data_IF_928440370541
#
_entry.id   IF_928440370541
#
_cell.length_a   1.000
_cell.length_b   1.000
_cell.length_c   1.000
_cell.angle_alpha   90.00
_cell.angle_beta   90.00
_cell.angle_gamma   90.00
#
_symmetry.space_group_name_H-M   'P 1'
#
loop_
_entity.id
_entity.type
_entity.pdbx_description
1 polymer ?
#
# COMPACT_ATOMS: atom_id res chain seq x y z
N UNK A 1 -0.26 -4.08 30.18
CA UNK A 1 -0.74 -3.30 28.92
C UNK A 1 -0.06 -4.32 27.74
N UNK A 2 -0.79 -4.78 27.00
CA UNK A 2 0.24 -5.39 26.16
C UNK A 2 0.90 -4.19 25.30
N UNK A 3 1.79 -5.08 24.60
CA UNK A 3 3.00 -4.14 23.81
C UNK A 3 2.37 -3.66 22.51
N UNK A 4 2.50 -2.38 22.32
CA UNK A 4 2.18 -2.18 20.68
C UNK A 4 3.44 -2.92 19.64
N UNK A 5 1.89 -3.41 18.70
CA UNK A 5 2.71 -4.25 17.59
C UNK A 5 2.72 -2.87 16.57
N UNK A 6 3.96 -3.06 16.22
CA UNK A 6 5.26 -2.05 14.90
C UNK A 6 5.04 -3.32 13.35
N UNK A 7 4.51 -1.96 12.54
CA UNK A 7 4.64 -2.74 11.31
C UNK A 7 5.35 -1.24 10.31
N UNK A 8 6.32 -1.73 9.95
CA UNK A 8 7.66 -0.59 9.72
C UNK A 8 7.21 -0.52 8.26
N UNK A 9 7.35 0.43 7.34
CA UNK A 9 7.23 1.26 6.15
C UNK A 9 8.11 0.10 4.95
N UNK A 10 7.64 -0.09 4.35
CA UNK A 10 8.17 -0.92 2.95
C UNK A 10 8.64 0.07 1.80
N UNK A 11 10.00 0.61 1.90
CA UNK A 11 10.81 1.37 1.01
C UNK A 11 11.35 0.92 0.00
N UNK A 12 10.65 0.75 -0.97
CA UNK A 12 10.86 0.69 -2.34
C UNK A 12 12.85 1.10 -3.04
N UNK A 13 13.37 0.73 -3.44
CA UNK A 13 14.37 1.17 -3.57
C UNK A 13 15.03 2.84 -4.46
N UNK A 14 13.70 2.91 -5.11
CA UNK A 14 13.66 4.00 -6.15
C UNK A 14 12.68 4.99 -5.08
N UNK A 15 12.33 4.91 -3.84
CA UNK A 15 12.02 5.90 -3.05
C UNK A 15 12.59 6.40 -1.59
N UNK A 16 13.75 5.48 -1.63
CA UNK A 16 14.78 5.64 -0.25
C UNK A 16 15.46 6.42 -0.22
N UNK A 17 15.84 7.21 -1.53
CA UNK A 17 16.47 9.07 -1.48
C UNK A 17 15.72 9.93 -1.70
N UNK A 18 14.45 9.89 -2.24
CA UNK A 18 13.93 10.93 -2.03
C UNK A 18 12.95 11.14 -0.18
N UNK A 19 12.76 10.02 0.08
CA UNK A 19 11.77 9.87 1.09
C UNK A 19 13.08 10.69 2.54
N UNK A 20 14.51 10.29 2.16
CA UNK A 20 15.59 10.70 3.05
C UNK A 20 15.92 11.95 3.09
N UNK A 21 15.38 12.66 2.31
CA UNK A 21 15.42 14.44 2.16
C UNK A 21 14.58 15.06 2.76
N UNK A 22 13.25 14.35 2.84
CA UNK A 22 12.24 15.32 4.03
C UNK A 22 12.20 14.04 5.27
N UNK A 23 13.55 13.12 5.79
CA UNK A 23 13.27 12.98 6.78
C UNK A 23 11.99 11.49 7.01
N UNK A 24 12.60 11.02 6.25
CA UNK A 24 11.70 9.72 5.98
C UNK A 24 12.61 8.72 5.84
N UNK A 25 12.79 8.19 6.80
CA UNK A 25 13.75 6.19 6.82
C UNK A 25 12.90 5.81 7.18
N UNK A 26 13.75 4.39 7.73
CA UNK A 26 13.15 3.51 8.43
C UNK A 26 13.08 3.26 10.32
N UNK A 27 13.68 4.18 10.57
CA UNK A 27 14.03 4.74 11.50
C UNK A 27 12.65 5.82 12.35
N UNK A 28 12.35 6.62 10.97
CA UNK A 28 11.18 7.58 11.73
C UNK A 28 10.17 7.26 10.77
N UNK A 29 9.70 6.17 10.00
CA UNK A 29 8.73 5.71 9.35
C UNK A 29 7.99 4.22 9.86
N UNK A 30 6.80 4.10 10.75
CA UNK A 30 6.09 2.51 11.21
C UNK A 30 5.04 3.25 11.50
N UNK A 31 3.97 2.35 11.50
CA UNK A 31 2.26 2.11 12.27
C UNK A 31 3.12 1.66 13.72
N UNK A 32 1.89 1.75 14.23
CA UNK A 32 1.96 1.29 16.09
C UNK A 32 0.57 1.05 16.04
N UNK A 33 0.43 -0.11 16.62
CA UNK A 33 -1.09 -0.71 17.26
C UNK A 33 -1.18 -1.22 18.45
N UNK A 34 -2.34 -0.37 19.29
CA UNK A 34 -1.84 -0.88 20.50
C UNK A 34 -3.16 -1.15 21.04
N UNK A 35 -3.30 -1.60 22.00
CA UNK A 35 -4.92 -2.06 22.02
C UNK A 35 -6.10 -1.06 21.96
N UNK A 36 -5.97 0.23 21.92
CA UNK A 36 -6.85 1.14 22.31
C UNK A 36 -6.50 2.22 20.92
N UNK A 37 -5.59 2.67 20.40
CA UNK A 37 -4.72 3.56 19.57
C UNK A 37 -3.62 3.07 18.61
N UNK A 38 -3.96 3.85 17.14
CA UNK A 38 -3.06 3.59 15.72
C UNK A 38 -2.33 4.72 15.84
N UNK A 39 -0.99 5.00 15.87
CA UNK A 39 0.03 5.94 15.76
C UNK A 39 0.65 5.61 14.32
N UNK A 40 0.50 6.05 13.61
CA UNK A 40 1.32 6.12 12.02
C UNK A 40 2.17 7.50 12.25
N UNK A 41 3.50 6.97 11.96
CA UNK A 41 4.19 8.03 12.32
C UNK A 41 4.63 7.72 10.80
N UNK A 42 5.15 8.88 9.99
CA UNK A 42 5.91 9.43 8.80
C UNK A 42 6.94 10.30 8.39
N UNK A 43 8.24 10.31 9.16
CA UNK A 43 9.18 11.31 9.41
C UNK A 43 8.68 12.38 10.10
N UNK A 44 8.72 13.66 9.63
CA UNK A 44 7.68 14.54 11.10
C UNK A 44 6.26 14.31 10.98
N UNK A 45 6.11 13.98 10.03
CA UNK A 45 4.44 13.90 10.14
C UNK A 45 3.86 12.59 11.08
N UNK A 46 3.17 12.62 11.65
CA UNK A 46 2.02 11.77 12.23
C UNK A 46 0.68 11.59 12.79
N UNK A 47 -0.04 10.84 12.62
CA UNK A 47 -1.32 10.48 12.78
C UNK A 47 -1.51 9.51 13.89
N UNK A 48 -2.25 10.25 14.89
CA UNK A 48 -2.43 8.96 16.18
C UNK A 48 -3.76 9.30 16.30
N UNK A 49 -4.80 8.27 16.20
CA UNK A 49 -6.31 7.98 16.60
C UNK A 49 -6.64 6.84 17.26
N UNK A 50 -7.15 7.09 17.87
CA UNK A 50 -8.35 5.96 18.65
C UNK A 50 -8.78 4.77 17.69
N UNK A 51 -8.60 3.37 17.86
CA UNK A 51 -9.25 2.41 17.06
C UNK A 51 -10.65 2.54 16.99
N UNK A 52 -11.57 3.37 18.14
CA UNK A 52 -12.87 3.28 17.89
C UNK A 52 -13.44 4.38 17.29
N UNK A 53 -12.19 5.35 16.52
CA UNK A 53 -12.50 6.11 15.31
C UNK A 53 -11.95 6.08 13.98
N UNK A 54 -11.49 4.38 13.47
CA UNK A 54 -11.83 3.47 12.48
C UNK A 54 -12.96 3.59 11.67
N UNK A 55 -13.72 3.43 10.85
CA UNK A 55 -14.65 3.22 10.11
C UNK A 55 -14.11 2.07 9.77
N UNK A 56 -13.25 2.06 8.32
CA UNK A 56 -12.64 0.52 8.23
C UNK A 56 -11.12 0.52 7.85
N UNK A 57 -10.66 -0.02 7.49
CA UNK A 57 -9.27 -0.91 7.07
C UNK A 57 -9.36 -1.73 5.68
N UNK A 58 -8.03 -1.94 4.72
CA UNK A 58 -8.81 -2.37 3.73
C UNK A 58 -7.07 -2.36 2.82
N UNK A 59 -6.44 -3.67 2.32
CA UNK A 59 -5.23 -3.21 1.22
C UNK A 59 -5.74 -2.51 0.12
N UNK A 60 -5.03 -1.83 -0.48
CA UNK A 60 -5.08 -1.00 -1.56
C UNK A 60 -3.86 -1.00 -2.38
N UNK A 61 -4.40 -0.71 -3.95
CA UNK A 61 -3.04 -0.97 -4.43
C UNK A 61 -2.98 -1.42 -5.51
N UNK A 62 -2.46 -1.96 -6.78
CA UNK A 62 -1.18 -0.53 -6.82
C UNK A 62 -1.55 0.53 -7.59
N UNK A 63 -0.45 1.30 -6.93
CA UNK A 63 -0.62 2.86 -6.88
C UNK A 63 -0.26 3.32 -8.21
N UNK A 64 -0.25 4.04 -9.12
CA UNK A 64 0.20 4.61 -10.29
C UNK A 64 1.34 5.44 -9.24
N UNK A 65 2.84 5.08 -10.23
CA UNK A 65 3.71 6.18 -9.79
C UNK A 65 4.29 7.31 -10.04
N UNK A 66 3.39 7.91 -11.24
CA UNK A 66 3.47 9.28 -11.38
C UNK A 66 2.58 9.49 -10.01
N UNK A 67 1.93 9.49 -9.29
CA UNK A 67 0.76 9.81 -8.45
C UNK A 67 1.53 9.65 -6.85
N UNK A 68 2.62 9.04 -6.87
CA UNK A 68 3.18 8.46 -5.26
C UNK A 68 4.26 9.19 -5.20
N UNK A 69 5.24 9.97 -6.05
CA UNK A 69 6.45 10.11 -6.08
C UNK A 69 6.26 11.66 -5.31
N UNK A 70 6.23 11.91 -4.44
CA UNK A 70 6.34 13.13 -3.24
C UNK A 70 6.16 13.25 -1.76
N UNK A 71 6.07 14.32 -1.40
CA UNK A 71 6.25 14.81 -0.01
C UNK A 71 4.56 14.45 0.08
N UNK A 72 4.23 13.45 1.41
CA UNK A 72 2.85 13.50 1.71
C UNK A 72 1.42 14.11 0.85
N UNK A 73 1.44 13.07 -0.01
CA UNK A 73 0.41 14.03 -1.90
C UNK A 73 -1.35 13.84 -1.19
N UNK A 74 -1.36 15.08 -0.86
CA UNK A 74 -3.01 15.69 -0.36
C UNK A 74 -3.76 15.30 -2.22
N UNK A 75 -4.09 14.21 -1.85
CA UNK A 75 -5.91 13.78 -2.63
C UNK A 75 -6.45 14.85 -2.21
N UNK A 76 -6.99 16.20 -2.77
CA UNK A 76 -7.58 17.10 -2.46
C UNK A 76 -8.89 17.21 -3.27
N UNK A 77 -9.32 16.09 -3.85
CA UNK A 77 -10.62 15.74 -3.96
C UNK A 77 -11.29 14.79 -2.56
N UNK A 78 -11.31 13.42 -2.07
CA UNK A 78 -10.98 13.22 -1.27
C UNK A 78 -10.75 12.97 0.43
N UNK A 79 -9.66 14.19 0.75
CA UNK A 79 -9.24 14.52 2.05
C UNK A 79 -8.83 13.64 2.21
N UNK A 80 -8.08 12.57 1.71
CA UNK A 80 -7.02 11.11 2.04
C UNK A 80 -5.75 12.00 2.29
N UNK A 81 -4.81 11.03 3.31
CA UNK A 81 -3.97 11.40 3.63
C UNK A 81 -2.84 10.37 3.31
N UNK A 82 -1.66 10.54 2.13
CA UNK A 82 -1.04 8.91 1.87
C UNK A 82 0.31 9.68 2.48
N UNK A 83 0.77 8.51 3.68
CA UNK A 83 2.04 8.08 3.76
C UNK A 83 2.52 6.56 2.90
N UNK A 84 3.42 7.00 2.03
CA UNK A 84 4.03 5.99 0.75
C UNK A 84 5.27 6.10 0.65
N UNK A 85 6.02 4.72 0.72
CA UNK A 85 7.29 4.82 0.07
C UNK A 85 7.69 3.62 -0.46
N UNK A 86 6.52 3.06 -1.27
CA UNK A 86 6.45 2.31 -2.04
C UNK A 86 5.06 2.50 -3.24
N UNK A 87 4.82 2.16 -4.53
CA UNK A 87 3.82 1.76 -5.45
C UNK A 87 2.94 0.35 -5.22
N UNK A 88 3.45 -0.60 -4.37
CA UNK A 88 2.70 -1.83 -5.17
C UNK A 88 1.20 -2.33 -4.32
N UNK A 89 1.80 -1.59 -2.19
CA UNK A 89 0.71 -2.22 -2.09
C UNK A 89 0.64 -1.19 -0.46
N UNK A 90 -0.57 -1.65 0.41
CA UNK A 90 -0.69 -0.54 1.59
C UNK A 90 -1.94 -1.22 1.97
N UNK A 91 -2.34 0.33 3.17
CA UNK A 91 -3.43 -0.41 3.81
C UNK A 91 -4.58 1.16 3.26
N UNK A 92 -5.42 0.60 3.00
CA UNK A 92 -6.36 2.74 3.29
C UNK A 92 -6.46 2.46 4.48
N UNK A 93 -7.12 3.41 5.53
CA UNK A 93 -7.79 3.31 6.69
C UNK A 93 -8.54 4.35 6.49
N UNK A 94 -10.06 4.15 6.45
CA UNK A 94 -11.09 5.27 6.82
C UNK A 94 -11.25 6.10 8.77
N UNK A 95 -11.86 6.76 8.48
CA UNK A 95 -12.04 7.40 9.69
C UNK A 95 -13.40 7.92 10.04
N UNK A 96 -14.04 7.66 10.86
CA UNK A 96 -15.29 7.96 11.15
C UNK A 96 -15.35 9.46 11.12
N UNK A 97 -14.39 9.89 12.02
CA UNK A 97 -14.32 11.51 12.50
C UNK A 97 -12.56 11.75 11.86
N UNK A 98 -12.53 13.21 10.86
CA UNK A 98 -11.49 13.93 10.00
C UNK A 98 -10.47 13.79 11.29
N UNK A 99 -8.99 13.21 11.36
CA UNK A 99 -7.89 13.13 11.78
C UNK A 99 -7.42 14.30 10.86
N UNK A 100 -6.29 15.10 11.95
CA UNK A 100 -4.91 16.11 11.37
C UNK A 100 -3.82 14.94 10.85
N UNK A 101 -3.14 15.35 10.59
CA UNK A 101 -1.64 14.48 9.84
C UNK A 101 -0.54 15.21 9.79
N UNK A 102 -0.94 16.25 8.40
CA UNK A 102 0.39 17.23 7.22
C UNK A 102 0.66 18.71 7.89
N UNK A 103 -0.45 19.03 8.41
CA UNK A 103 -0.73 20.50 9.40
C UNK A 103 -0.50 20.72 10.58
N UNK A 104 0.68 21.27 11.02
CA UNK A 104 1.40 21.51 12.48
C UNK A 104 0.02 22.55 13.20
N UNK A 105 -0.73 23.10 12.28
CA UNK A 105 -2.01 23.97 12.64
C UNK A 105 -3.42 23.31 12.74
N UNK A 106 -3.54 21.95 12.49
CA UNK A 106 -4.33 21.04 12.17
C UNK A 106 -5.56 21.90 11.39
N UNK A 107 -5.43 22.91 10.59
CA UNK A 107 -6.63 23.19 9.50
C UNK A 107 -6.95 22.44 8.56
N UNK A 108 -5.71 20.93 8.38
CA UNK A 108 -6.14 20.19 6.98
C UNK A 108 -6.60 18.82 8.12
N UNK A 109 -8.22 18.58 7.85
CA UNK A 109 -8.25 17.05 8.57
C UNK A 109 -8.89 16.49 6.88
N UNK A 110 -8.52 14.92 7.69
CA UNK A 110 -8.56 13.90 6.66
C UNK A 110 -9.21 12.55 7.04
N UNK A 111 -10.15 12.49 5.88
CA UNK A 111 -11.20 11.00 6.20
C UNK A 111 -10.79 9.76 6.07
N UNK A 112 -9.19 9.41 5.34
CA UNK A 112 -8.58 8.47 4.79
C UNK A 112 -7.19 8.49 5.01
N UNK A 113 -6.58 7.48 5.45
CA UNK A 113 -4.88 7.50 5.48
C UNK A 113 -4.57 6.36 4.61
N UNK A 114 -3.45 6.36 3.72
CA UNK A 114 -2.81 5.38 3.34
C UNK A 114 -1.67 4.89 3.88
N UNK A 115 -1.08 3.73 3.68
CA UNK A 115 0.00 3.52 4.50
C UNK A 115 0.79 1.94 4.16
N UNK A 116 1.85 2.31 3.64
CA UNK A 116 2.37 1.34 2.46
C UNK A 116 3.58 0.85 3.51
N UNK A 117 2.69 -0.15 4.42
CA UNK A 117 3.54 -0.67 5.29
C UNK A 117 4.54 -1.94 4.86
N UNK A 118 5.55 -2.70 5.19
CA UNK A 118 5.49 -3.86 4.63
C UNK A 118 5.15 -5.44 4.54
N UNK A 119 3.94 -5.53 5.59
CA UNK A 119 3.29 -6.39 5.57
C UNK A 119 1.57 -5.70 5.91
N UNK A 120 1.38 -5.46 4.31
CA UNK A 120 -0.32 -4.69 4.58
C UNK A 120 -1.11 -5.60 4.96
N UNK A 121 -1.41 -7.25 4.92
CA UNK A 121 -2.17 -8.21 5.34
C UNK A 121 -2.15 -8.45 6.95
N UNK A 122 -1.02 -8.29 7.81
CA UNK A 122 -1.15 -8.32 9.00
C UNK A 122 -1.23 -7.23 9.68
N UNK A 123 -1.19 -6.37 8.98
CA UNK A 123 -2.14 -4.86 9.62
C UNK A 123 -3.45 -5.33 9.46
N UNK A 124 -3.92 -5.29 8.23
CA UNK A 124 -5.44 -5.63 8.22
C UNK A 124 -5.90 -6.62 9.59
N UNK A 125 -5.47 -7.56 9.50
CA UNK A 125 -5.78 -8.69 10.32
C UNK A 125 -5.85 -8.35 11.42
N UNK A 126 -4.90 -7.67 11.97
CA UNK A 126 -4.59 -7.41 13.58
C UNK A 126 -5.80 -5.83 13.50
N UNK A 127 -5.89 -5.41 12.44
CA UNK A 127 -7.38 -4.38 13.12
C UNK A 127 -8.58 -4.40 12.82
N UNK A 128 -8.68 -6.02 12.44
CA UNK A 128 -10.13 -6.57 12.29
C UNK A 128 -10.49 -7.77 13.72
N UNK A 129 -9.21 -8.06 13.66
CA UNK A 129 -8.86 -8.75 15.44
C UNK A 129 -10.06 -7.90 16.59
N UNK A 130 -9.30 -6.19 16.35
CA UNK A 130 -9.67 -5.32 17.10
C UNK A 130 -11.47 -4.60 16.88
N UNK A 131 -12.11 -5.78 15.80
CA UNK A 131 -13.17 -5.17 15.67
C UNK A 131 -12.93 -4.05 14.46
N UNK A 132 -12.61 -3.79 13.52
CA UNK A 132 -12.43 -2.82 12.50
C UNK A 132 -12.77 -3.57 11.58
N UNK A 133 -14.07 -2.80 10.67
CA UNK A 133 -14.18 -3.83 9.17
C UNK A 133 -13.31 -3.50 8.18
N UNK A 134 -12.88 -4.86 7.72
CA UNK A 134 -12.45 -5.48 6.54
C UNK A 134 -12.96 -4.69 5.56
N UNK A 135 -12.30 -3.85 4.28
CA UNK A 135 -13.21 -3.07 3.21
C UNK A 135 -12.22 -3.32 1.99
N UNK A 136 -11.52 -4.41 1.99
CA UNK A 136 -10.66 -4.65 1.00
C UNK A 136 -10.72 -6.15 -0.03
N UNK A 137 -12.44 -6.47 0.50
CA UNK A 137 -12.92 -7.72 -0.11
C UNK A 137 -13.17 -7.95 -1.47
N UNK A 138 -13.29 -6.63 -2.61
CA UNK A 138 -12.90 -6.77 -3.71
C UNK A 138 -11.52 -6.33 -4.10
N UNK A 139 -10.92 -6.17 -3.26
CA UNK A 139 -9.66 -5.67 -4.09
C UNK A 139 -8.35 -7.28 -4.02
N UNK A 140 -9.24 -8.28 -2.47
CA UNK A 140 -8.45 -9.45 -2.03
C UNK A 140 -9.16 -10.13 -2.89
N UNK A 141 -10.46 -10.53 -3.82
CA UNK A 141 -11.15 -11.34 -4.95
C UNK A 141 -10.25 -10.82 -6.19
N UNK A 142 -10.03 -9.71 -6.50
CA UNK A 142 -9.47 -9.43 -7.69
C UNK A 142 -8.01 -9.68 -8.20
N UNK A 143 -7.16 -9.79 -6.39
CA UNK A 143 -5.77 -10.31 -7.05
C UNK A 143 -5.79 -11.85 -6.63
N UNK A 144 -6.72 -12.55 -5.99
CA UNK A 144 -6.82 -13.63 -5.78
C UNK A 144 -7.11 -14.69 -7.03
N UNK A 145 -8.13 -14.01 -7.82
CA UNK A 145 -8.49 -14.05 -9.73
C UNK A 145 -7.39 -14.04 -10.15
N UNK A 146 -6.74 -12.82 -10.64
CA UNK A 146 -5.34 -12.98 -11.09
C UNK A 146 -4.70 -13.42 -10.75
N UNK A 147 -4.05 -14.13 -9.37
CA UNK A 147 -3.24 -15.08 -8.94
C UNK A 147 -3.23 -16.73 -9.85
N UNK A 148 -4.68 -16.81 -9.67
CA UNK A 148 -5.24 -17.73 -10.01
C UNK A 148 -5.53 -18.21 -11.45
N UNK A 149 -5.64 -17.17 -12.21
CA UNK A 149 -5.40 -17.46 -13.51
C UNK A 149 -3.99 -17.40 -14.02
N UNK A 150 -3.39 -16.52 -13.52
CA UNK A 150 -1.45 -17.16 -13.75
C UNK A 150 -1.20 -18.09 -13.70
N UNK A 151 -1.24 -18.97 -12.61
CA UNK A 151 -1.47 -20.17 -12.30
C UNK A 151 -1.75 -21.18 -13.20
N UNK A 152 -3.22 -21.11 -13.77
CA UNK A 152 -3.81 -21.97 -14.28
C UNK A 152 -3.51 -21.53 -15.99
N UNK A 153 -3.05 -20.63 -16.40
CA UNK A 153 -2.31 -20.40 -17.88
C UNK A 153 -1.11 -21.49 -18.23
N UNK A 154 -1.01 -22.08 -19.63
CA UNK A 154 0.01 -22.72 -19.83
C UNK A 154 1.09 -21.76 -20.34
N UNK A 155 2.45 -23.14 -20.77
CA UNK A 155 3.42 -22.19 -20.71
C UNK A 155 3.69 -21.29 -22.31
N UNK A 156 2.75 -21.18 -22.97
CA UNK A 156 2.15 -20.52 -24.46
C UNK A 156 1.96 -19.18 -23.39
N UNK A 157 0.68 -19.38 -22.95
CA UNK A 157 -0.03 -18.24 -22.47
C UNK A 157 0.71 -17.42 -22.02
N UNK A 158 1.37 -17.91 -20.89
CA UNK A 158 2.83 -16.91 -19.96
C UNK A 158 3.54 -16.41 -20.79
N UNK A 159 3.78 -17.05 -21.73
CA UNK A 159 5.21 -16.30 -22.97
C UNK A 159 4.71 -15.37 -23.97
N UNK A 160 3.21 -15.63 -24.04
CA UNK A 160 2.65 -14.33 -24.89
C UNK A 160 2.31 -13.10 -24.15
N UNK A 161 1.94 -13.45 -22.39
CA UNK A 161 1.53 -12.07 -21.48
C UNK A 161 2.77 -11.48 -21.15
N UNK A 162 3.81 -11.94 -21.38
CA UNK A 162 5.34 -11.29 -20.77
C UNK A 162 5.45 -11.33 -22.04
N UNK A 163 5.68 -11.50 -23.28
CA UNK A 163 6.01 -10.23 -24.44
C UNK A 163 4.82 -9.48 -24.99
N UNK A 164 4.00 -9.67 -24.96
CA UNK A 164 2.82 -8.11 -24.71
C UNK A 164 3.29 -7.04 -23.65
N UNK A 165 3.68 -7.33 -22.59
CA UNK A 165 4.30 -6.53 -21.51
C UNK A 165 5.48 -6.30 -21.18
N UNK A 166 6.35 -6.95 -22.19
CA UNK A 166 7.48 -6.22 -22.78
C UNK A 166 8.03 -6.66 -21.41
N UNK A 167 8.52 -8.11 -20.78
CA UNK A 167 8.59 -8.28 -19.87
C UNK A 167 10.38 -8.68 -20.17
N UNK A 168 11.82 -8.82 -20.12
CA UNK A 168 12.97 -9.41 -20.33
C UNK A 168 12.99 -10.45 -19.60
N UNK A 169 14.01 -11.49 -21.04
CA UNK A 169 14.49 -12.92 -20.06
C UNK A 169 13.15 -14.09 -20.20
N UNK A 170 12.20 -13.48 -20.70
CA UNK A 170 10.54 -14.44 -21.14
C UNK A 170 11.15 -15.49 -21.63
N UNK A 171 11.90 -15.00 -22.59
CA UNK A 171 11.88 -16.61 -23.75
C UNK A 171 12.39 -17.31 -23.75
N UNK A 172 12.78 -17.94 -22.93
CA UNK A 172 13.52 -19.08 -22.42
C UNK A 172 13.30 -19.48 -21.25
N UNK A 173 12.54 -19.23 -20.52
CA UNK A 173 12.17 -19.11 -18.83
C UNK A 173 10.93 -20.30 -18.79
N UNK A 174 11.21 -20.93 -17.69
CA UNK A 174 10.43 -22.50 -17.51
C UNK A 174 9.01 -21.30 -16.66
N UNK A 175 7.90 -22.76 -16.68
CA UNK A 175 6.68 -22.11 -16.39
C UNK A 175 6.73 -21.29 -14.97
N UNK A 176 7.42 -21.95 -14.18
CA UNK A 176 8.00 -21.34 -12.79
C UNK A 176 8.40 -20.06 -12.63
N UNK A 177 9.36 -19.60 -13.28
CA UNK A 177 10.48 -19.21 -13.67
C UNK A 177 9.29 -17.55 -14.66
N UNK A 178 8.68 -17.93 -15.39
CA UNK A 178 7.63 -16.97 -16.11
C UNK A 178 6.68 -16.58 -15.44
N UNK A 179 6.49 -17.17 -14.52
CA UNK A 179 4.72 -16.64 -13.20
C UNK A 179 5.84 -15.88 -12.32
N UNK A 180 7.01 -16.29 -11.69
CA UNK A 180 7.57 -14.90 -10.78
C UNK A 180 7.74 -13.62 -11.66
N UNK A 181 8.52 -13.95 -12.54
CA UNK A 181 8.90 -12.74 -13.91
C UNK A 181 7.51 -11.77 -13.97
N UNK A 182 6.43 -12.30 -14.57
CA UNK A 182 5.15 -12.12 -14.55
C UNK A 182 4.46 -11.38 -12.82
N UNK A 183 4.87 -11.85 -12.24
CA UNK A 183 4.36 -11.14 -10.74
C UNK A 183 5.13 -10.36 -10.21
N UNK A 184 6.37 -10.27 -10.78
CA UNK A 184 7.28 -9.52 -10.36
C UNK A 184 6.95 -7.30 -11.70
N UNK A 185 6.59 -8.41 -12.51
CA UNK A 185 6.11 -7.49 -13.68
C UNK A 185 4.83 -6.66 -13.64
N UNK A 186 3.97 -7.64 -13.09
CA UNK A 186 2.60 -6.75 -12.91
C UNK A 186 2.90 -5.88 -11.81
N UNK A 187 3.47 -6.13 -10.75
CA UNK A 187 3.88 -5.53 -9.64
C UNK A 187 5.01 -4.04 -9.89
N UNK A 188 5.27 -3.75 -11.12
CA UNK A 188 6.10 -3.01 -11.86
C UNK A 188 5.41 -2.00 -12.49
N UNK A 189 5.07 -2.77 -13.41
CA UNK A 189 4.17 -2.28 -14.51
C UNK A 189 2.83 -1.91 -14.77
N UNK A 190 2.21 -1.82 -13.76
CA UNK A 190 0.74 -1.50 -13.50
C UNK A 190 0.72 0.51 -13.84
N UNK A 191 0.92 0.78 -15.12
CA UNK A 191 -0.04 1.53 -15.99
C UNK A 191 -0.07 1.54 -16.90
N UNK A 192 -1.28 1.17 -18.29
CA UNK A 192 -1.33 1.94 -19.26
C UNK A 192 -2.73 1.98 -20.11
N UNK A 193 -3.70 1.22 -19.73
CA UNK A 193 -4.67 0.96 -20.48
C UNK A 193 -6.03 1.99 -20.00
N UNK A 194 -5.70 3.15 -19.41
CA UNK A 194 -6.80 3.61 -19.16
C UNK A 194 -6.39 5.22 -19.21
N UNK A 195 -5.48 5.26 -20.21
CA UNK A 195 -5.47 6.74 -21.00
C UNK A 195 -6.10 6.51 -22.40
N UNK A 196 -7.00 6.22 -22.87
CA UNK A 196 -7.86 6.36 -23.95
C UNK A 196 -9.20 6.96 -24.15
#
# INVERSE_FOLDING_TARGET
>A
MPEPVRFPFAFAPAFRWPARLVGVHEGTASVLVDAEHLDARFGPWRVTTPLANLAGAGLSGPYAVAKTIGPAHLSLADRGLTFATNAEAGVCLTFRDPVPGIDPFGWVRHRGLTVTVADPDALVQLLAEHGIARTDGAWVDEQQEAHDELHTMTASELRQLAKERGVAHASSARKADLVALLEEDLATHLPDELAS
#
